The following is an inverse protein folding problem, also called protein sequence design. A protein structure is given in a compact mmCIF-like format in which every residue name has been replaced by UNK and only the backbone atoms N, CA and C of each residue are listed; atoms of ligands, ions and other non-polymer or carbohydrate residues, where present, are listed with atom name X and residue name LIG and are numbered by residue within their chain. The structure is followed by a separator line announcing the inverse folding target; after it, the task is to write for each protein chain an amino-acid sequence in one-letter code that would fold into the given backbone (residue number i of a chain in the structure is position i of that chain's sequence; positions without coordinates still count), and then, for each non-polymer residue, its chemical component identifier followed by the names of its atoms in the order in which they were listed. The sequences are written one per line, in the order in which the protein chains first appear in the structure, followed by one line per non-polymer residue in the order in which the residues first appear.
data_IF_291279578817
#
_entry.id   IF_291279578817
#
_cell.length_a   1.000
_cell.length_b   1.000
_cell.length_c   1.000
_cell.angle_alpha   90.00
_cell.angle_beta   90.00
_cell.angle_gamma   90.00
#
_symmetry.space_group_name_H-M   'P 1'
#
loop_
_entity.id
_entity.type
_entity.pdbx_description
1 polymer ?
#
# COMPACT_ATOMS: atom_id res chain seq x y z
N UNK A 1 8.14 11.01 17.07
CA UNK A 1 7.11 11.04 15.79
C UNK A 1 6.17 9.99 16.81
N UNK A 2 5.00 10.28 16.46
CA UNK A 2 3.92 9.22 17.14
C UNK A 2 4.25 7.94 15.35
N UNK A 3 4.28 6.67 16.66
CA UNK A 3 3.99 5.31 15.53
C UNK A 3 2.68 5.44 14.59
N UNK A 4 3.13 5.12 13.15
CA UNK A 4 1.81 5.04 12.66
C UNK A 4 2.11 3.81 11.92
N UNK A 5 0.87 2.86 11.71
CA UNK A 5 0.98 1.43 11.53
C UNK A 5 -0.12 1.43 9.96
N UNK A 6 0.05 0.54 9.03
CA UNK A 6 -0.83 0.10 8.49
C UNK A 6 -1.41 -0.72 7.84
N UNK A 7 -2.93 -1.42 7.80
CA UNK A 7 -3.40 -2.40 7.44
C UNK A 7 -3.93 -1.66 5.62
N UNK A 8 -3.99 -2.55 4.84
CA UNK A 8 -4.08 -2.03 3.67
C UNK A 8 -4.77 -3.13 2.50
N UNK A 9 -6.14 -3.39 2.51
CA UNK A 9 -6.57 -5.03 2.03
C UNK A 9 -7.19 -4.34 0.63
N UNK A 10 -6.66 -5.51 -0.20
CA UNK A 10 -7.36 -4.85 -1.50
C UNK A 10 -8.95 -5.81 -1.41
N UNK A 11 -9.71 -4.70 -1.95
CA UNK A 11 -11.09 -5.40 -1.45
C UNK A 11 -11.73 -6.30 -3.07
N UNK A 12 -11.34 -7.71 -3.14
CA UNK A 12 -11.32 -8.68 -3.94
C UNK A 12 -12.18 -9.59 -3.71
N UNK A 13 -12.80 -9.89 -2.24
CA UNK A 13 -13.82 -10.47 -1.82
C UNK A 13 -13.73 -10.38 -0.03
N UNK A 14 -14.24 -11.42 0.57
CA UNK A 14 -13.92 -11.51 1.89
C UNK A 14 -12.84 -11.27 2.55
N UNK A 15 -12.67 -10.54 3.82
CA UNK A 15 -11.66 -10.58 4.51
C UNK A 15 -11.48 -11.88 5.47
N UNK A 16 -10.37 -12.83 4.65
CA UNK A 16 -9.81 -14.26 5.17
C UNK A 16 -9.12 -13.87 6.70
N UNK A 17 -8.77 -15.07 7.11
CA UNK A 17 -8.51 -15.22 8.49
C UNK A 17 -6.74 -14.35 8.34
N UNK A 18 -5.88 -14.59 7.34
CA UNK A 18 -5.05 -13.78 7.34
C UNK A 18 -4.61 -12.61 7.17
N UNK A 19 -5.61 -11.94 6.57
CA UNK A 19 -5.97 -10.26 6.55
C UNK A 19 -6.32 -9.73 7.89
N UNK A 20 -7.76 -10.43 8.35
CA UNK A 20 -7.77 -10.36 9.71
C UNK A 20 -6.11 -10.45 10.64
N UNK A 21 -5.37 -11.24 10.58
CA UNK A 21 -4.28 -11.63 11.50
C UNK A 21 -3.45 -10.41 11.56
N UNK A 22 -2.88 -9.85 10.33
CA UNK A 22 -2.26 -8.85 9.90
C UNK A 22 -2.62 -7.39 10.41
N UNK A 23 -3.81 -7.52 10.85
CA UNK A 23 -4.94 -6.12 10.47
C UNK A 23 -4.48 -6.28 12.38
N UNK A 24 -4.75 -7.38 13.23
CA UNK A 24 -5.24 -7.28 14.59
C UNK A 24 -3.00 -7.02 14.75
N UNK A 25 -2.32 -7.45 14.42
CA UNK A 25 -1.15 -7.30 14.73
C UNK A 25 -0.43 -5.78 14.65
N UNK A 26 -1.06 -4.84 13.60
CA UNK A 26 -0.88 -3.58 13.32
C UNK A 26 -1.87 -2.83 14.51
N UNK A 27 -3.21 -3.40 14.85
CA UNK A 27 -3.63 -2.71 15.76
C UNK A 27 -3.04 -2.97 17.11
N UNK A 28 -2.70 -4.22 17.65
CA UNK A 28 -1.89 -4.07 18.89
C UNK A 28 -0.49 -3.63 18.78
N UNK A 29 0.22 -3.37 18.14
CA UNK A 29 1.21 -2.11 17.94
C UNK A 29 1.00 -1.21 17.79
N UNK A 30 -0.32 -0.69 17.15
CA UNK A 30 -0.41 0.90 17.46
C UNK A 30 -1.34 1.15 19.03
N UNK A 31 -1.77 0.57 19.27
CA UNK A 31 -2.87 0.57 20.67
C UNK A 31 -1.48 0.54 21.97
N UNK A 32 -0.74 -0.56 21.50
CA UNK A 32 0.62 -0.61 22.82
C UNK A 32 1.30 0.65 22.29
N UNK A 33 1.85 1.12 21.83
CA UNK A 33 2.72 2.66 21.24
C UNK A 33 2.17 3.65 21.57
N UNK A 34 0.71 4.21 21.53
CA UNK A 34 -0.02 5.05 21.89
C UNK A 34 -0.36 5.36 20.16
N UNK A 35 0.40 5.10 18.87
CA UNK A 35 0.48 5.08 18.02
C UNK A 35 -0.97 5.27 17.27
N UNK A 36 -1.06 5.59 15.89
CA UNK A 36 -2.04 5.12 15.14
C UNK A 36 -1.98 4.24 13.82
N UNK A 37 -3.59 3.42 13.86
CA UNK A 37 -4.12 2.17 12.98
C UNK A 37 -4.38 3.14 11.93
N UNK A 38 -4.25 2.94 10.65
CA UNK A 38 -4.56 3.62 9.69
C UNK A 38 -5.10 2.30 8.60
N UNK A 39 -6.30 2.40 8.11
CA UNK A 39 -6.53 1.88 6.70
C UNK A 39 -6.82 2.00 5.95
N UNK A 40 -6.24 1.53 4.90
CA UNK A 40 -6.05 2.29 3.41
C UNK A 40 -6.68 0.87 2.51
N UNK A 41 -7.40 1.33 1.75
CA UNK A 41 -7.85 0.32 0.52
C UNK A 41 -7.21 -0.04 -0.85
N UNK A 42 -6.68 -0.87 -1.00
CA UNK A 42 -5.88 -0.95 -2.29
C UNK A 42 -6.72 -1.59 -3.81
N UNK A 43 -7.61 -0.15 -3.74
CA UNK A 43 -9.04 -0.54 -4.85
C UNK A 43 -7.82 -0.24 -6.65
N UNK A 44 -7.19 -0.35 -6.57
CA UNK A 44 -6.29 -0.11 -8.29
C UNK A 44 -7.07 -1.19 -9.10
N UNK A 45 -7.75 -2.64 -8.38
CA UNK A 45 -7.77 -3.50 -9.73
C UNK A 45 -9.64 -3.25 -9.68
N UNK A 46 -9.76 -2.09 -10.81
CA UNK A 46 -10.85 -1.70 -11.06
C UNK A 46 -11.85 -3.25 -11.43
N UNK A 47 -11.40 -4.33 -11.86
CA UNK A 47 -12.64 -5.45 -12.67
C UNK A 47 -12.71 -6.16 -10.86
N UNK A 48 -12.12 -5.91 -10.12
CA UNK A 48 -12.66 -7.25 -8.77
C UNK A 48 -13.07 -6.52 -7.86
N UNK A 49 -12.64 -5.15 -7.60
CA UNK A 49 -13.15 -3.94 -6.81
C UNK A 49 -15.01 -3.89 -6.94
N UNK A 50 -15.34 -3.95 -5.81
CA UNK A 50 -16.91 -3.84 -5.49
C UNK A 50 -16.51 -2.98 -4.28
N UNK A 51 -18.01 -2.21 -3.58
CA UNK A 51 -18.25 -1.88 -3.41
C UNK A 51 -18.88 -2.77 -1.88
N UNK A 52 -19.30 -3.73 -2.12
CA UNK A 52 -19.47 -4.68 -1.28
C UNK A 52 -18.76 -5.01 -0.81
N UNK A 53 -17.38 -5.18 -1.44
CA UNK A 53 -16.15 -6.43 -0.76
C UNK A 53 -15.73 -5.16 0.09
N UNK A 54 -15.43 -3.89 -0.30
CA UNK A 54 -15.16 -2.85 0.91
C UNK A 54 -16.26 -2.90 1.61
N UNK A 55 -17.15 -3.42 1.91
CA UNK A 55 -18.31 -2.79 2.83
C UNK A 55 -18.04 -4.24 3.80
N UNK A 56 -17.97 -5.59 3.00
CA UNK A 56 -17.26 -7.04 4.01
C UNK A 56 -16.08 -6.43 4.72
N UNK A 57 -15.20 -5.77 3.99
CA UNK A 57 -13.73 -5.59 5.16
C UNK A 57 -14.22 -4.69 5.95
N UNK A 58 -15.03 -3.66 6.20
CA UNK A 58 -15.10 -2.64 6.88
C UNK A 58 -15.61 -3.05 8.13
N UNK A 59 -16.82 -4.05 7.67
CA UNK A 59 -17.88 -5.00 8.53
C UNK A 59 -16.94 -5.99 9.58
N UNK A 60 -16.03 -6.78 8.80
CA UNK A 60 -15.47 -7.72 9.47
C UNK A 60 -14.18 -7.10 10.20
N UNK A 61 -13.73 -5.99 10.26
CA UNK A 61 -12.70 -4.84 11.28
C UNK A 61 -13.65 -4.75 11.92
N UNK A 62 -14.91 -3.81 11.89
CA UNK A 62 -15.70 -3.39 12.88
C UNK A 62 -16.32 -4.56 13.95
N UNK A 63 -16.68 -6.40 13.46
CA UNK A 63 -16.82 -7.08 14.04
C UNK A 63 -16.05 -8.03 14.97
N UNK A 64 -14.38 -7.88 14.54
CA UNK A 64 -13.75 -7.91 15.36
C UNK A 64 -13.04 -6.73 16.24
N UNK A 65 -13.20 -5.89 16.51
CA UNK A 65 -13.24 -4.25 17.36
C UNK A 65 -12.19 -4.16 16.92
N UNK A 66 -11.48 -4.28 15.86
CA UNK A 66 -10.28 -3.64 15.24
C UNK A 66 -10.33 -1.83 14.75
N UNK A 67 -10.61 -1.26 15.16
CA UNK A 67 -11.17 -0.21 14.75
C UNK A 67 -9.87 0.59 14.53
N UNK A 68 -9.95 1.82 12.99
CA UNK A 68 -8.82 2.53 12.45
C UNK A 68 -9.07 3.75 13.40
N UNK A 69 -8.32 4.48 13.31
CA UNK A 69 -7.87 6.12 13.93
C UNK A 69 -7.97 6.74 12.28
N UNK A 70 -7.36 6.28 11.52
CA UNK A 70 -7.46 6.99 10.32
C UNK A 70 -8.07 5.90 9.28
N UNK A 71 -8.64 6.12 8.15
CA UNK A 71 -9.27 5.64 6.89
C UNK A 71 -10.37 6.08 5.86
N UNK A 72 -11.08 5.24 5.94
CA UNK A 72 -12.44 5.69 5.06
C UNK A 72 -13.58 5.22 6.41
N UNK A 73 -14.52 5.90 6.13
CA UNK A 73 -16.08 6.48 7.29
C UNK A 73 -17.03 5.73 6.49
N UNK A 74 -16.85 5.13 5.44
CA UNK A 74 -18.03 4.42 4.37
C UNK A 74 -17.13 3.55 3.69
N UNK A 75 -18.25 2.53 2.67
CA UNK A 75 -17.92 1.87 1.70
C UNK A 75 -18.03 2.43 0.23
N UNK A 76 -18.16 3.85 0.32
CA UNK A 76 -17.78 4.50 -0.82
C UNK A 76 -16.65 5.75 -0.92
N UNK A 77 -16.09 5.58 -1.87
CA UNK A 77 -14.78 6.30 -2.28
C UNK A 77 -15.00 8.19 -1.99
N UNK A 78 -15.87 7.95 -2.32
CA UNK A 78 -16.44 9.54 -2.65
C UNK A 78 -16.92 9.98 -1.64
N UNK A 79 -17.11 8.96 0.08
CA UNK A 79 -17.56 8.98 1.32
C UNK A 79 -16.67 9.74 2.15
N UNK A 80 -16.49 10.19 3.24
CA UNK A 80 -15.96 11.08 4.57
C UNK A 80 -14.98 10.17 4.43
N UNK A 81 -13.74 10.23 5.01
CA UNK A 81 -12.25 9.98 5.39
C UNK A 81 -12.32 10.70 6.98
N UNK A 82 -11.59 9.61 7.61
CA UNK A 82 -11.06 9.91 9.32
C UNK A 82 -9.62 10.11 8.47
N UNK A 83 -8.97 11.65 9.94
CA UNK A 83 -7.38 11.86 9.56
C UNK A 83 -7.45 12.30 8.41
N UNK A 84 -6.23 12.83 8.50
CA UNK A 84 -5.55 14.16 7.60
C UNK A 84 -4.46 13.63 6.33
N UNK A 85 -4.38 12.46 6.29
CA UNK A 85 -3.45 11.70 5.38
C UNK A 85 -4.00 11.69 3.99
N UNK A 86 -5.24 11.42 3.70
CA UNK A 86 -6.00 11.11 2.74
C UNK A 86 -5.40 11.38 1.51
N UNK A 87 -6.06 11.58 0.08
CA UNK A 87 -7.36 10.52 0.43
C UNK A 87 -7.05 8.75 0.45
N UNK A 88 -7.71 7.57 0.97
CA UNK A 88 -7.37 6.36 1.79
C UNK A 88 -8.17 5.46 1.19
N UNK A 89 -8.20 5.34 -0.24
CA UNK A 89 -8.49 4.93 -1.73
C UNK A 89 -7.51 5.46 -2.51
N UNK A 90 -6.99 4.10 -2.59
CA UNK A 90 -5.84 3.96 -4.20
C UNK A 90 -6.22 4.80 -5.27
N UNK A 91 -7.62 4.53 -5.51
CA UNK A 91 -8.15 5.39 -7.07
C UNK A 91 -8.07 6.44 -7.04
N UNK A 92 -8.32 7.33 -5.95
CA UNK A 92 -8.45 8.92 -5.45
C UNK A 92 -6.75 9.40 -5.56
N UNK A 93 -5.72 8.32 -5.80
CA UNK A 93 -4.56 9.41 -5.71
C UNK A 93 -3.70 9.18 -7.12
N UNK A 94 -4.00 9.13 -7.99
CA UNK A 94 -3.85 9.12 -9.22
C UNK A 94 -2.81 10.44 -9.20
N UNK A 95 -3.20 11.84 -9.49
CA UNK A 95 -2.35 13.04 -9.11
C UNK A 95 -1.34 12.53 -8.06
N UNK A 96 -1.17 12.15 -6.75
CA UNK A 96 -0.04 11.99 -6.04
C UNK A 96 1.11 10.83 -6.92
N UNK A 97 0.48 9.59 -7.50
CA UNK A 97 1.51 8.41 -7.54
C UNK A 97 1.97 9.66 -9.13
N UNK A 98 1.32 10.06 -9.76
CA UNK A 98 2.00 11.25 -11.30
C UNK A 98 3.19 12.07 -10.93
N UNK A 99 3.07 12.86 -9.83
CA UNK A 99 4.28 13.67 -9.45
C UNK A 99 4.51 12.70 -8.62
N UNK A 100 4.87 11.50 -8.10
CA UNK A 100 5.30 10.76 -7.54
C UNK A 100 6.51 10.03 -8.98
N UNK A 101 5.90 9.70 -10.08
CA UNK A 101 6.38 8.82 -11.17
C UNK A 101 7.87 9.93 -12.03
N UNK A 102 6.99 11.51 -12.26
CA UNK A 102 7.85 12.46 -12.49
C UNK A 102 9.13 12.65 -11.43
N UNK A 103 9.11 12.36 -10.21
CA UNK A 103 10.03 12.90 -9.13
C UNK A 103 11.23 11.87 -9.42
N UNK A 104 10.89 10.55 -9.68
CA UNK A 104 11.42 8.93 -9.75
C UNK A 104 12.48 9.57 -10.96
N UNK A 105 11.59 9.72 -12.77
CA UNK A 105 12.14 10.15 -13.54
C UNK A 105 13.25 11.48 -13.05
N UNK A 106 13.08 12.64 -12.68
CA UNK A 106 14.25 13.56 -12.45
C UNK A 106 15.37 13.06 -11.61
N UNK A 107 15.31 11.61 -10.83
CA UNK A 107 16.21 11.05 -10.41
C UNK A 107 16.89 10.20 -10.55
N UNK A 108 16.60 10.13 -12.32
CA UNK A 108 17.31 8.68 -13.05
C UNK A 108 17.13 7.05 -12.35
N UNK A 109 15.76 7.33 -11.31
CA UNK A 109 15.22 6.02 -10.67
C UNK A 109 14.19 5.58 -11.55
N UNK A 110 13.73 5.38 -12.83
CA UNK A 110 12.28 5.54 -13.16
C UNK A 110 12.69 6.16 -15.02
N UNK A 111 12.30 5.18 -15.71
CA UNK A 111 12.18 5.45 -17.21
C UNK A 111 11.41 4.77 -17.85
N UNK A 112 11.22 5.53 -19.77
CA UNK A 112 10.22 5.27 -20.15
C UNK A 112 10.46 3.53 -20.88
N UNK A 113 9.48 2.31 -20.91
CA UNK A 113 10.03 1.60 -22.19
C UNK A 113 8.80 1.18 -22.75
N UNK A 114 8.69 0.42 -23.85
CA UNK A 114 7.70 0.05 -24.90
C UNK A 114 6.04 0.86 -24.14
N UNK A 115 5.79 1.98 -23.95
CA UNK A 115 5.09 3.05 -23.49
C UNK A 115 4.47 2.69 -21.75
N UNK A 116 5.41 1.88 -21.16
CA UNK A 116 5.04 1.52 -19.70
C UNK A 116 6.26 2.18 -19.20
N UNK A 117 6.04 2.56 -17.50
CA UNK A 117 7.24 3.56 -16.80
C UNK A 117 7.62 2.18 -16.03
N UNK A 118 9.10 1.69 -15.65
CA UNK A 118 9.55 1.08 -15.13
C UNK A 118 10.70 2.07 -13.95
N UNK A 119 10.25 1.00 -13.23
CA UNK A 119 11.75 1.52 -11.60
C UNK A 119 13.09 0.85 -11.91
N UNK A 120 13.82 2.04 -12.18
CA UNK A 120 15.29 1.44 -11.96
C UNK A 120 15.82 0.62 -10.88
N UNK A 121 15.82 -0.81 -10.42
CA UNK A 121 16.05 -1.32 -9.41
C UNK A 121 17.54 -1.14 -8.70
N UNK A 122 17.94 -0.79 -8.03
CA UNK A 122 19.09 -0.35 -7.00
C UNK A 122 20.17 -1.68 -6.65
N UNK A 123 20.78 -2.00 -6.86
CA UNK A 123 21.63 -3.14 -6.79
C UNK A 123 22.79 -3.40 -5.80
N UNK A 124 22.73 -2.46 -4.47
CA UNK A 124 23.19 -2.51 -3.26
C UNK A 124 22.77 -2.85 -2.45
N UNK A 125 23.29 -3.88 -1.40
CA UNK A 125 23.01 -4.33 -0.16
C UNK A 125 21.92 -3.38 0.82
N UNK A 126 20.89 -3.77 0.70
CA UNK A 126 20.08 -3.24 1.75
C UNK A 126 19.70 -3.92 3.28
N UNK A 127 20.14 -3.16 4.13
CA UNK A 127 19.47 -3.46 5.58
C UNK A 127 18.40 -2.96 6.06
N UNK A 128 17.34 -4.12 6.54
CA UNK A 128 16.15 -3.38 6.43
C UNK A 128 15.88 -3.86 7.88
N UNK A 129 16.18 -2.83 9.08
CA UNK A 129 15.77 -2.75 10.50
C UNK A 129 14.37 -3.62 10.55
N UNK A 130 14.16 -4.88 11.24
CA UNK A 130 12.86 -5.64 11.35
C UNK A 130 13.01 -5.71 12.94
N UNK A 131 11.86 -5.12 13.75
CA UNK A 131 11.62 -4.95 15.02
C UNK A 131 11.32 -6.19 15.17
N UNK A 132 11.57 -7.56 15.05
CA UNK A 132 11.05 -9.06 15.61
C UNK A 132 12.45 -9.58 15.41
N UNK A 133 13.13 -9.47 14.11
CA UNK A 133 14.01 -10.23 13.54
C UNK A 133 15.56 -9.62 14.06
N UNK A 134 15.16 -8.49 13.83
CA UNK A 134 16.57 -7.38 13.89
C UNK A 134 16.90 -7.27 12.18
N UNK A 135 18.24 -6.24 12.18
CA UNK A 135 18.99 -6.11 10.98
C UNK A 135 18.70 -7.38 9.78
N UNK A 136 18.04 -7.22 9.12
CA UNK A 136 17.99 -8.44 8.10
C UNK A 136 18.50 -7.75 6.50
N UNK A 137 19.47 -8.53 6.57
CA UNK A 137 20.56 -7.81 5.53
C UNK A 137 19.93 -8.53 4.17
N UNK A 138 19.74 -7.82 2.88
CA UNK A 138 19.33 -8.44 1.62
C UNK A 138 20.57 -8.23 0.61
N UNK A 139 21.08 -8.81 0.10
CA UNK A 139 22.39 -9.16 -0.36
C UNK A 139 21.96 -8.99 -2.05
N UNK A 140 21.41 -7.90 -3.06
CA UNK A 140 20.90 -7.84 -4.15
C UNK A 140 22.41 -7.76 -5.37
N UNK A 141 21.86 -8.77 -5.85
CA UNK A 141 23.22 -9.13 -7.15
C UNK A 141 22.80 -8.25 -8.36
N UNK A 142 24.15 -8.19 -8.35
CA UNK A 142 24.14 -7.52 -10.10
C UNK A 142 23.30 -7.99 -11.64
N UNK A 143 22.57 -8.79 -11.44
CA UNK A 143 22.40 -10.41 -12.11
C UNK A 143 20.60 -9.12 -12.55
N UNK A 144 20.36 -9.00 -13.59
CA UNK A 144 19.47 -8.22 -14.03
C UNK A 144 18.57 -9.39 -14.08
N UNK A 145 18.46 -10.82 -14.55
CA UNK A 145 17.53 -12.06 -14.75
C UNK A 145 17.41 -12.36 -13.16
N UNK A 146 17.88 -11.85 -12.33
CA UNK A 146 17.18 -12.11 -10.80
C UNK A 146 16.16 -11.08 -10.14
N UNK A 147 17.07 -9.80 -10.85
CA UNK A 147 16.06 -8.57 -10.17
C UNK A 147 15.58 -7.56 -11.17
N UNK A 148 15.39 -7.81 -12.47
CA UNK A 148 14.56 -6.40 -13.12
C UNK A 148 14.22 -5.55 -12.69
N UNK A 149 14.20 -4.80 -13.45
CA UNK A 149 13.46 -3.66 -13.14
C UNK A 149 11.82 -3.75 -13.78
N UNK A 150 11.63 -3.25 -12.55
CA UNK A 150 9.73 -3.43 -12.72
C UNK A 150 9.10 -2.26 -13.21
N UNK A 151 7.95 -2.62 -13.50
CA UNK A 151 6.96 -2.10 -14.23
C UNK A 151 6.03 -0.86 -13.09
N UNK A 152 6.75 -0.21 -13.06
CA UNK A 152 5.88 1.26 -11.90
C UNK A 152 4.25 1.70 -12.60
N UNK A 153 4.41 2.07 -13.48
CA UNK A 153 3.09 2.42 -14.23
C UNK A 153 3.01 1.83 -15.97
N UNK A 154 1.73 1.08 -16.13
CA UNK A 154 1.64 0.41 -17.31
C UNK A 154 1.26 1.41 -18.70
N UNK A 155 1.39 0.89 -19.69
CA UNK A 155 1.23 1.71 -20.44
C UNK A 155 -0.50 1.91 -21.15
N UNK A 156 -1.87 1.65 -20.75
CA UNK A 156 -2.77 2.38 -19.91
C UNK A 156 -2.64 3.58 -18.96
N UNK A 157 -1.07 3.65 -19.16
CA UNK A 157 -1.21 5.07 -17.80
C UNK A 157 -1.64 4.75 -16.21
N UNK A 158 -1.78 3.32 -15.79
CA UNK A 158 -2.14 2.86 -15.01
C UNK A 158 -1.81 2.85 -13.86
N UNK A 159 -1.37 3.38 -12.59
CA UNK A 159 -0.26 3.01 -11.66
C UNK A 159 -0.69 1.46 -11.16
N UNK A 160 0.83 0.60 -10.97
CA UNK A 160 0.75 -0.85 -10.39
C UNK A 160 1.03 -0.68 -8.97
N UNK A 161 0.58 -2.16 -8.19
CA UNK A 161 1.03 -2.32 -7.26
C UNK A 161 2.48 -1.79 -6.55
N UNK A 162 3.59 -1.93 -7.20
CA UNK A 162 4.43 -1.33 -6.76
C UNK A 162 4.77 -0.03 -6.50
N UNK A 163 4.26 0.78 -7.19
CA UNK A 163 3.89 2.25 -7.25
C UNK A 163 3.38 2.73 -6.09
N UNK A 164 2.09 2.10 -5.81
CA UNK A 164 1.15 2.23 -4.66
C UNK A 164 1.08 1.98 -3.66
N UNK A 165 2.07 1.09 -2.88
CA UNK A 165 2.84 0.64 -1.87
C UNK A 165 4.26 1.25 -1.64
#
# INVERSE_FOLDING_TARGET
MSVRVRFAPSPTGHLHIGGARTALFNWLYARHTGGQFVLRIEDTDEERNTPEAIGMILDGLGWLGLNWDEGPASNDPAGSSRGDCGPYFQSQRGDIYSRRVEELKEKDLAYEDDGAIRFRMQREPVTIPDLICGDVVRELTDREEVQPDFVIVRSDGKPVFHLVN
#
